data_IF_270401116578
#
_entry.id   IF_270401116578
#
_cell.length_a   1.000
_cell.length_b   1.000
_cell.length_c   1.000
_cell.angle_alpha   90.00
_cell.angle_beta   90.00
_cell.angle_gamma   90.00
#
_symmetry.space_group_name_H-M   'P 1'
#
loop_
_entity.id
_entity.type
_entity.pdbx_description
1 polymer ?
#
# COMPACT_ATOMS: atom_id res chain seq x y z
N UNK A 1 -0.63 21.25 23.27
CA UNK A 1 -1.06 21.89 22.78
C UNK A 1 -1.41 21.01 21.02
N UNK A 2 -3.02 20.59 21.10
CA UNK A 2 -3.45 20.14 19.85
C UNK A 2 -3.40 21.05 18.53
N UNK A 3 -2.62 20.75 17.94
CA UNK A 3 -2.41 21.46 16.18
C UNK A 3 -3.32 20.75 15.49
N UNK A 4 -4.30 21.52 14.48
CA UNK A 4 -5.00 21.02 13.35
C UNK A 4 -3.80 21.14 12.10
N UNK A 5 -3.30 20.31 11.08
CA UNK A 5 -2.27 20.10 10.86
C UNK A 5 -2.93 20.76 9.01
N UNK A 6 -2.55 22.06 8.73
CA UNK A 6 -3.03 22.34 7.43
C UNK A 6 -2.93 21.63 5.88
N UNK A 7 -3.23 20.22 6.10
CA UNK A 7 -2.82 19.44 5.38
C UNK A 7 -4.45 18.38 4.87
N UNK A 8 -4.26 18.27 3.49
CA UNK A 8 -5.32 17.11 3.14
C UNK A 8 -5.09 15.82 3.05
N UNK A 9 -5.42 14.99 4.09
CA UNK A 9 -5.34 13.31 4.24
C UNK A 9 -5.57 12.42 3.79
N UNK A 10 -4.82 11.91 2.91
CA UNK A 10 -5.27 10.32 2.28
C UNK A 10 -4.98 9.75 3.53
N UNK A 11 -6.08 8.56 3.67
CA UNK A 11 -6.10 7.67 4.11
C UNK A 11 -6.56 6.19 3.40
N UNK A 12 -5.65 5.26 3.42
CA UNK A 12 -5.53 4.10 2.70
C UNK A 12 -6.94 3.19 3.41
N UNK A 13 -8.10 2.79 2.82
CA UNK A 13 -9.15 2.41 3.21
C UNK A 13 -9.36 0.53 3.07
N UNK A 14 -8.24 -0.19 2.14
CA UNK A 14 -7.85 -1.49 1.96
C UNK A 14 -6.99 -1.60 2.78
N UNK A 15 -6.32 -3.05 2.92
CA UNK A 15 -5.01 -3.58 3.03
C UNK A 15 -3.71 -3.30 2.23
N UNK A 16 -4.72 -3.49 0.52
CA UNK A 16 -3.89 -3.51 -0.44
C UNK A 16 -3.46 -1.68 -0.61
N UNK A 17 -4.49 -0.70 -0.43
CA UNK A 17 -4.15 0.42 -0.32
C UNK A 17 -3.11 1.13 0.55
N UNK A 18 -2.92 0.35 1.61
CA UNK A 18 -1.57 0.60 2.79
C UNK A 18 -0.41 -0.04 2.43
N UNK A 19 -0.80 -1.05 1.93
CA UNK A 19 0.42 -1.83 1.30
C UNK A 19 1.14 -1.03 0.36
N UNK A 20 0.29 -0.53 -0.61
CA UNK A 20 0.82 0.41 -1.76
C UNK A 20 1.68 1.74 -1.62
N UNK A 21 0.61 2.39 -0.40
CA UNK A 21 1.40 3.81 0.41
C UNK A 21 1.05 5.08 -0.96
N UNK A 22 2.54 5.31 -1.20
CA UNK A 22 2.76 6.32 -2.44
C UNK A 22 3.82 5.73 -2.93
N UNK A 23 3.91 4.56 -3.32
CA UNK A 23 4.24 3.85 -4.32
C UNK A 23 3.89 3.85 -5.36
N UNK A 24 5.24 4.18 -6.81
CA UNK A 24 4.74 4.44 -8.03
C UNK A 24 4.11 5.85 -8.02
N UNK A 25 3.66 6.76 -7.02
CA UNK A 25 3.89 8.23 -7.41
C UNK A 25 4.60 8.98 -7.66
N UNK A 26 4.09 9.64 -8.76
CA UNK A 26 5.12 10.63 -9.47
C UNK A 26 5.95 11.89 -8.78
N UNK A 27 4.93 12.14 -8.02
CA UNK A 27 4.94 13.48 -6.82
C UNK A 27 3.29 13.13 -6.03
N UNK A 28 3.62 14.07 -4.63
CA UNK A 28 2.90 14.50 -3.75
C UNK A 28 2.03 15.67 -3.97
N UNK A 29 0.88 16.03 -3.96
CA UNK A 29 0.35 17.39 -4.21
C UNK A 29 1.06 17.90 -2.42
N UNK A 30 1.22 19.38 -2.86
CA UNK A 30 1.72 20.49 -1.67
C UNK A 30 0.70 20.36 -0.57
N UNK A 31 0.89 20.22 0.58
CA UNK A 31 -0.15 20.58 1.54
C UNK A 31 -1.11 19.11 1.71
N UNK A 32 -0.36 17.69 1.09
CA UNK A 32 -0.85 16.25 1.23
C UNK A 32 -0.22 15.74 1.86
N UNK A 33 -0.73 14.70 2.53
CA UNK A 33 0.39 13.67 3.43
C UNK A 33 -0.71 12.29 3.33
N UNK A 34 0.00 11.43 3.63
CA UNK A 34 -1.00 9.99 3.80
C UNK A 34 -1.00 9.86 5.17
N UNK A 35 -1.76 9.08 5.55
CA UNK A 35 -1.86 8.54 7.13
C UNK A 35 -2.34 7.11 6.99
N UNK A 36 -1.55 6.60 7.42
CA UNK A 36 -1.35 5.26 8.07
C UNK A 36 -2.04 5.17 9.20
N UNK A 37 -3.17 4.08 9.32
CA UNK A 37 -3.50 4.15 10.85
C UNK A 37 -3.18 2.08 10.95
N UNK A 38 -2.24 2.27 11.85
CA UNK A 38 -1.91 0.59 12.14
C UNK A 38 -3.05 0.10 12.83
N UNK A 39 -3.13 -1.26 13.01
CA UNK A 39 -4.21 -2.19 13.41
C UNK A 39 -4.02 -2.55 15.08
N UNK A 40 -2.86 -2.33 15.27
CA UNK A 40 -2.39 -2.35 16.99
C UNK A 40 -1.30 -1.13 17.10
N UNK A 41 -1.04 -0.93 18.23
CA UNK A 41 -0.50 -0.15 18.94
C UNK A 41 1.33 -0.63 19.02
N UNK A 42 2.27 -0.08 18.55
CA UNK A 42 3.59 -1.13 18.42
C UNK A 42 4.22 -0.71 17.52
N UNK A 43 5.43 -1.27 17.43
CA UNK A 43 6.47 -1.04 16.47
C UNK A 43 6.46 -1.20 15.16
N UNK A 44 5.93 -0.19 14.34
CA UNK A 44 5.89 -0.43 12.97
C UNK A 44 6.77 -0.13 11.56
N UNK A 45 7.13 -0.61 10.87
CA UNK A 45 8.44 0.12 9.78
C UNK A 45 7.83 0.09 8.81
N UNK A 46 8.66 1.27 8.00
CA UNK A 46 8.18 1.82 6.73
C UNK A 46 9.45 1.92 6.05
N UNK A 47 8.88 1.66 4.87
CA UNK A 47 9.69 1.19 3.31
C UNK A 47 9.74 2.24 2.11
N UNK A 48 10.44 3.04 1.56
CA UNK A 48 10.71 3.30 0.12
C UNK A 48 11.10 2.81 -0.78
N UNK A 49 10.60 1.29 -1.09
CA UNK A 49 10.46 0.50 -1.84
C UNK A 49 9.24 0.97 -3.11
N UNK A 50 9.80 1.57 -4.46
CA UNK A 50 9.38 1.52 -5.18
C UNK A 50 9.14 2.86 -5.43
N UNK A 51 9.27 3.61 -4.26
CA UNK A 51 8.58 5.38 -4.24
C UNK A 51 9.64 6.45 -4.22
N UNK A 52 9.50 7.46 -5.71
CA UNK A 52 10.78 7.92 -5.84
C UNK A 52 10.77 9.19 -5.38
N UNK A 53 9.78 9.74 -4.33
CA UNK A 53 9.18 10.89 -3.83
C UNK A 53 10.25 11.24 -2.56
N UNK A 54 10.99 12.15 -2.27
CA UNK A 54 11.45 12.27 -1.29
C UNK A 54 10.41 12.78 -0.03
N UNK A 55 10.42 12.28 0.93
CA UNK A 55 9.46 12.49 1.94
C UNK A 55 9.99 12.34 3.02
N UNK A 56 9.08 12.43 4.16
CA UNK A 56 9.51 12.67 5.58
C UNK A 56 8.37 11.80 6.49
N UNK A 57 8.31 11.17 7.11
CA UNK A 57 7.25 10.30 7.87
C UNK A 57 7.57 10.94 9.90
N UNK A 58 6.35 11.33 9.86
CA UNK A 58 5.91 10.97 11.49
C UNK A 58 5.26 10.69 11.75
N UNK A 59 6.19 9.69 12.83
CA UNK A 59 5.52 8.24 13.94
C UNK A 59 4.70 9.06 14.85
N UNK A 60 3.48 8.64 15.21
CA UNK A 60 2.40 9.31 15.84
C UNK A 60 1.82 8.26 16.89
N UNK A 61 1.94 8.44 18.14
CA UNK A 61 1.14 7.39 19.35
C UNK A 61 0.16 7.26 19.29
N UNK A 62 -0.97 6.47 19.92
CA UNK A 62 -2.11 6.47 20.11
C UNK A 62 -2.98 7.50 20.54
N UNK A 63 -2.22 8.05 21.68
CA UNK A 63 -2.58 9.73 22.22
C UNK A 63 -2.62 11.04 20.93
N UNK A 64 -2.02 10.60 20.12
CA UNK A 64 -2.11 11.66 18.69
C UNK A 64 -0.91 12.47 18.91
N UNK A 65 0.26 12.41 19.66
CA UNK A 65 1.79 12.93 19.64
C UNK A 65 2.83 12.39 18.50
N UNK A 66 3.50 13.06 17.98
CA UNK A 66 4.27 13.12 17.05
C UNK A 66 5.49 12.24 18.20
N UNK A 67 5.61 10.99 17.99
CA UNK A 67 7.05 9.98 18.95
C UNK A 67 8.25 10.48 17.93
N UNK A 68 8.51 10.57 16.85
CA UNK A 68 9.66 11.05 15.69
C UNK A 68 9.20 11.44 14.96
N UNK A 69 10.18 12.00 14.07
CA UNK A 69 10.10 12.26 13.02
C UNK A 69 11.43 11.63 12.25
N UNK A 70 11.03 11.10 10.76
CA UNK A 70 12.45 10.84 10.28
C UNK A 70 12.10 11.16 8.53
N UNK A 71 13.43 10.94 7.83
CA UNK A 71 13.81 11.28 6.80
C UNK A 71 13.44 10.25 6.02
N UNK A 72 12.53 9.81 4.95
CA UNK A 72 12.24 8.60 3.85
C UNK A 72 13.34 9.00 2.80
N UNK A 73 14.30 8.30 2.48
CA UNK A 73 14.87 8.36 1.34
C UNK A 73 14.83 7.73 -0.22
N UNK A 74 14.27 8.25 -1.21
CA UNK A 74 13.91 7.50 -2.76
C UNK A 74 14.34 6.19 -2.86
N UNK A 75 13.66 5.19 -2.57
CA UNK A 75 14.40 3.65 -3.06
C UNK A 75 14.66 3.23 -2.27
N UNK A 76 14.61 3.31 -0.93
CA UNK A 76 15.49 2.76 -0.15
C UNK A 76 14.55 1.44 0.59
N UNK A 77 15.09 0.46 0.25
CA UNK A 77 14.49 -0.95 1.10
C UNK A 77 14.70 -1.32 1.97
N UNK A 78 15.32 -0.40 2.95
CA UNK A 78 15.99 -0.91 4.33
C UNK A 78 14.94 -0.21 4.63
N UNK A 79 14.24 -0.68 6.03
CA UNK A 79 12.92 -0.26 6.73
C UNK A 79 13.34 0.98 7.61
N UNK A 80 12.40 1.60 7.65
CA UNK A 80 12.75 2.59 9.13
C UNK A 80 11.17 2.31 10.07
N UNK A 81 12.18 2.65 11.11
CA UNK A 81 11.10 2.22 12.28
C UNK A 81 11.27 3.58 13.66
N UNK A 82 10.49 3.41 14.22
CA UNK A 82 9.73 4.20 15.08
C UNK A 82 11.09 4.53 16.50
N UNK A 83 10.64 5.13 17.15
CA UNK A 83 11.99 4.94 18.04
C UNK A 83 10.75 4.46 19.08
N UNK A 84 9.55 3.74 19.03
CA UNK A 84 8.64 3.72 20.29
C UNK A 84 7.37 3.11 19.50
N UNK A 85 6.66 3.22 20.47
CA UNK A 85 5.54 2.39 20.14
C UNK A 85 4.13 3.83 19.32
N UNK A 86 3.79 3.00 18.50
CA UNK A 86 3.20 4.32 17.47
C UNK A 86 1.47 3.76 16.97
N UNK A 87 0.38 4.45 16.69
CA UNK A 87 -0.55 3.98 16.29
C UNK A 87 -0.56 4.92 14.90
N UNK A 88 0.28 5.47 14.47
CA UNK A 88 -0.12 6.07 13.38
C UNK A 88 1.34 6.57 12.79
N UNK A 89 1.28 6.53 11.29
CA UNK A 89 2.34 7.07 10.65
C UNK A 89 1.82 7.86 9.64
N UNK A 90 2.18 9.63 9.19
CA UNK A 90 2.02 9.94 8.78
C UNK A 90 3.07 10.62 7.81
N UNK A 91 3.04 10.12 6.39
CA UNK A 91 4.05 10.67 4.79
C UNK A 91 3.64 12.14 4.43
N UNK A 92 4.71 12.73 4.32
CA UNK A 92 4.40 14.08 3.80
C UNK A 92 5.49 14.59 3.00
N UNK A 93 5.87 15.45 1.91
CA UNK A 93 6.65 15.50 1.13
C UNK A 93 7.97 16.23 2.17
N UNK A 94 9.17 15.95 1.92
CA UNK A 94 10.39 16.32 2.61
C UNK A 94 10.23 17.94 2.92
N UNK A 95 10.53 18.06 3.82
CA UNK A 95 10.74 19.26 4.32
C UNK A 95 9.32 19.69 5.07
N UNK A 96 8.10 19.20 4.77
CA UNK A 96 7.16 19.81 5.27
C UNK A 96 6.74 20.00 6.35
N UNK A 97 7.01 19.14 7.25
CA UNK A 97 7.08 19.45 9.22
C UNK A 97 7.88 20.49 9.28
N UNK A 98 8.95 20.96 9.06
CA UNK A 98 9.94 22.39 9.11
C UNK A 98 9.40 23.01 8.82
N UNK A 99 8.93 23.73 7.47
CA UNK A 99 8.35 24.21 6.91
C UNK A 99 6.64 24.85 7.83
N UNK A 100 5.90 23.65 8.31
CA UNK A 100 5.32 24.31 9.40
C UNK A 100 5.50 24.59 10.32
N UNK A 101 6.31 24.55 11.13
CA UNK A 101 6.85 24.84 12.89
C UNK A 101 6.07 23.24 13.33
N UNK A 102 6.28 22.47 12.98
CA UNK A 102 6.13 20.91 13.68
C UNK A 102 7.32 20.17 13.76
N UNK A 103 7.22 19.79 15.23
CA UNK A 103 8.07 19.22 15.76
C UNK A 103 7.24 17.91 16.36
N UNK A 104 8.60 17.03 16.94
CA UNK A 104 8.33 15.80 17.77
C UNK A 104 7.66 16.72 19.18
N UNK A 105 6.89 15.91 20.06
CA UNK A 105 6.15 16.13 21.74
C UNK A 105 5.24 16.95 21.11
N UNK A 106 4.81 17.37 19.58
CA UNK A 106 3.10 18.21 19.52
C UNK A 106 2.00 17.40 19.37
N UNK A 107 0.87 17.51 19.64
CA UNK A 107 -0.04 16.35 19.76
C UNK A 107 -0.78 16.78 18.35
N UNK A 108 -0.86 16.22 17.73
CA UNK A 108 -1.42 16.16 16.01
C UNK A 108 -2.55 15.73 15.90
N UNK A 109 -3.40 15.69 16.65
CA UNK A 109 -4.46 14.82 16.64
C UNK A 109 -5.59 15.61 15.97
N UNK A 110 -5.80 14.60 15.47
CA UNK A 110 -7.26 15.21 14.70
C UNK A 110 -8.49 14.18 15.06
N UNK A 111 -9.26 14.64 15.77
CA UNK A 111 -10.43 14.10 16.68
C UNK A 111 -11.33 13.19 15.47
N UNK A 112 -11.71 13.98 14.15
CA UNK A 112 -12.23 13.39 13.08
C UNK A 112 -11.53 11.66 12.36
N UNK A 113 -10.15 11.88 12.59
CA UNK A 113 -9.19 10.41 11.92
C UNK A 113 -10.17 9.55 12.74
N UNK A 114 -10.38 9.67 14.24
CA UNK A 114 -10.59 8.41 14.83
C UNK A 114 -12.20 8.20 14.86
N UNK A 115 -13.34 8.98 13.99
CA UNK A 115 -14.70 8.90 13.81
C UNK A 115 -14.75 8.48 12.43
N UNK A 116 -13.80 8.60 11.09
CA UNK A 116 -13.78 7.69 10.19
C UNK A 116 -12.75 6.49 9.93
N UNK A 117 -12.19 6.67 10.42
CA UNK A 117 -11.28 5.08 10.61
C UNK A 117 -11.81 3.91 11.58
N UNK A 118 -13.12 3.44 10.99
CA UNK A 118 -13.29 2.24 11.50
C UNK A 118 -12.39 1.45 11.09
N UNK A 119 -11.48 0.68 12.18
CA UNK A 119 -10.62 -0.78 11.27
C UNK A 119 -12.15 -1.45 11.39
N UNK A 120 -11.62 -1.84 10.12
CA UNK A 120 -12.98 -2.93 9.81
C UNK A 120 -12.26 -3.97 10.50
N UNK A 121 -12.94 -4.90 11.17
CA UNK A 121 -12.76 -6.03 12.07
C UNK A 121 -12.40 -7.12 10.32
N UNK A 122 -10.92 -7.19 10.95
CA UNK A 122 -10.64 -8.27 9.74
C UNK A 122 -11.32 -9.63 9.94
N UNK A 123 -12.51 -9.62 9.48
CA UNK A 123 -13.08 -10.59 8.98
C UNK A 123 -12.19 -11.06 7.51
N UNK A 124 -11.80 -11.99 8.21
CA UNK A 124 -11.21 -13.04 6.44
C UNK A 124 -11.06 -11.83 5.45
N UNK A 125 -9.52 -11.84 5.20
CA UNK A 125 -9.22 -11.02 4.16
C UNK A 125 -10.06 -11.54 2.76
N UNK A 126 -11.08 -11.16 2.70
CA UNK A 126 -11.40 -11.30 0.96
C UNK A 126 -10.69 -10.19 0.67
N UNK A 127 -9.67 -11.07 0.07
CA UNK A 127 -9.20 -10.14 -1.14
C UNK A 127 -9.99 -9.68 -2.25
N UNK A 128 -10.06 -8.40 -1.65
CA UNK A 128 -11.57 -7.79 -2.96
C UNK A 128 -11.08 -7.88 -3.80
N UNK A 129 -11.04 -8.88 -4.75
CA UNK A 129 -11.11 -8.49 -6.36
C UNK A 129 -12.68 -7.35 -6.22
N UNK A 130 -12.39 -6.18 -6.56
CA UNK A 130 -13.13 -5.41 -6.73
C UNK A 130 -14.58 -6.28 -7.59
N UNK A 131 -15.67 -6.17 -7.09
CA UNK A 131 -16.54 -7.06 -7.42
C UNK A 131 -16.19 -6.62 -8.83
N UNK A 132 -16.23 -7.62 -9.56
CA UNK A 132 -15.93 -6.96 -11.15
C UNK A 132 -17.42 -7.65 -11.49
N UNK A 133 -17.54 -6.68 -12.83
CA UNK A 133 -18.72 -7.52 -13.29
C UNK A 133 -17.87 -9.04 -13.97
N UNK A 134 -18.38 -9.87 -12.84
CA UNK A 134 -17.13 -11.34 -13.01
C UNK A 134 -17.06 -11.64 -14.79
N UNK A 135 -15.54 -11.38 -14.66
CA UNK A 135 -15.47 -12.23 -16.04
C UNK A 135 -16.31 -13.54 -16.07
N UNK A 136 -16.63 -14.03 -17.16
CA UNK A 136 -16.44 -15.87 -17.06
C UNK A 136 -15.57 -16.16 -16.08
N UNK A 137 -16.33 -17.36 -15.42
CA UNK A 137 -15.21 -17.79 -14.18
C UNK A 137 -14.06 -18.93 -15.12
N UNK A 138 -13.73 -19.03 -16.77
CA UNK A 138 -13.56 -19.92 -17.45
C UNK A 138 -11.85 -19.58 -17.43
N UNK A 139 -11.40 -18.46 -17.31
CA UNK A 139 -10.48 -17.42 -17.51
C UNK A 139 -9.56 -17.70 -16.64
N UNK A 140 -9.55 -16.97 -15.38
CA UNK A 140 -8.95 -17.27 -14.49
C UNK A 140 -9.31 -17.88 -13.18
N UNK A 141 -8.69 -18.64 -12.83
CA UNK A 141 -9.28 -19.65 -11.70
C UNK A 141 -8.38 -18.65 -9.99
N UNK A 142 -9.00 -18.67 -9.22
CA UNK A 142 -8.93 -17.94 -7.76
C UNK A 142 -7.94 -19.65 -7.21
N UNK A 143 -6.86 -19.00 -6.82
CA UNK A 143 -6.59 -20.62 -5.87
C UNK A 143 -5.58 -20.11 -4.74
N UNK A 144 -5.46 -20.78 -3.62
CA UNK A 144 -4.76 -20.25 -2.48
C UNK A 144 -4.10 -21.68 -1.84
N UNK A 145 -3.98 -22.30 -2.73
CA UNK A 145 -3.43 -23.56 -2.81
C UNK A 145 -1.58 -23.39 -3.06
N UNK A 146 -0.51 -23.51 -2.62
CA UNK A 146 0.66 -23.93 -2.94
C UNK A 146 -0.03 -24.58 -4.85
N UNK A 147 1.45 -23.61 -5.67
CA UNK A 147 0.89 -24.43 -7.10
C UNK A 147 2.24 -25.81 -7.13
N UNK A 148 1.20 -26.25 -7.41
CA UNK A 148 2.45 -27.67 -7.53
C UNK A 148 3.01 -27.62 -9.02
N UNK A 149 2.56 -26.81 -9.68
CA UNK A 149 3.38 -26.83 -11.18
C UNK A 149 4.50 -25.86 -11.07
N UNK A 150 5.48 -26.34 -12.34
CA UNK A 150 6.51 -25.01 -12.15
C UNK A 150 6.22 -23.82 -12.51
N UNK A 151 6.41 -22.46 -12.24
CA UNK A 151 6.40 -21.07 -12.85
C UNK A 151 6.24 -20.14 -12.44
N UNK A 152 6.04 -18.60 -11.74
CA UNK A 152 6.42 -17.75 -11.43
C UNK A 152 5.19 -17.38 -10.74
N UNK A 153 5.20 -16.88 -9.60
CA UNK A 153 3.88 -16.26 -8.83
C UNK A 153 4.76 -14.33 -9.19
N UNK A 154 3.95 -13.76 -9.45
CA UNK A 154 3.98 -12.41 -9.76
C UNK A 154 2.84 -11.35 -8.90
N UNK A 155 3.45 -10.55 -7.94
CA UNK A 155 3.15 -9.43 -7.98
C UNK A 155 2.96 -8.32 -8.64
N UNK A 156 1.48 -7.81 -9.23
CA UNK A 156 1.31 -7.08 -10.52
C UNK A 156 0.52 -5.97 -9.80
N UNK A 157 0.70 -5.01 -10.16
CA UNK A 157 0.85 -3.66 -9.80
C UNK A 157 0.23 -2.62 -10.56
N UNK A 158 -1.17 -2.45 -10.91
CA UNK A 158 -1.91 -1.57 -11.59
C UNK A 158 -3.09 -0.10 -10.87
N UNK A 159 -3.29 1.05 -11.99
CA UNK A 159 -4.47 1.51 -11.58
C UNK A 159 -5.29 1.19 -12.57
N UNK A 160 -6.45 0.93 -11.83
CA UNK A 160 -8.36 0.54 -12.87
C UNK A 160 -9.11 1.42 -12.52
N UNK A 161 -9.61 1.92 -13.43
CA UNK A 161 -11.06 2.85 -12.52
C UNK A 161 -10.90 3.97 -11.38
N UNK A 162 -9.87 4.50 -11.38
CA UNK A 162 -8.89 5.47 -10.86
C UNK A 162 -8.80 4.76 -9.08
N UNK A 163 -8.64 4.19 -8.93
CA UNK A 163 -7.70 2.98 -8.04
C UNK A 163 -6.66 2.31 -8.10
N UNK A 164 -5.73 1.82 -6.84
CA UNK A 164 -4.42 1.39 -7.44
C UNK A 164 -4.78 -0.52 -6.56
N UNK A 165 -4.31 -0.87 -7.10
CA UNK A 165 -4.25 -2.43 -7.01
C UNK A 165 -2.82 -3.06 -7.21
N UNK A 166 -2.84 -4.14 -6.38
CA UNK A 166 -2.14 -4.85 -6.54
C UNK A 166 -2.32 -6.71 -6.30
N UNK A 167 -2.38 -7.37 -7.34
CA UNK A 167 -2.84 -8.51 -7.57
C UNK A 167 -2.01 -9.76 -8.00
N UNK A 168 -1.68 -10.64 -7.35
CA UNK A 168 -1.14 -11.63 -7.08
C UNK A 168 -1.46 -12.60 -8.44
N UNK A 169 -0.41 -13.01 -9.67
CA UNK A 169 -0.61 -13.73 -10.54
C UNK A 169 -0.14 -14.85 -10.55
N UNK A 170 -0.28 -16.12 -10.97
CA UNK A 170 0.72 -17.65 -11.54
C UNK A 170 0.93 -17.90 -12.74
N UNK A 171 2.06 -17.25 -13.35
CA UNK A 171 2.32 -17.82 -14.88
C UNK A 171 2.90 -19.10 -14.77
N UNK A 172 2.06 -20.33 -15.17
CA UNK A 172 2.84 -21.74 -15.49
C UNK A 172 3.97 -21.85 -16.59
N UNK A 173 5.51 -21.13 -16.51
CA UNK A 173 6.25 -21.04 -17.61
C UNK A 173 7.55 -20.85 -16.29
N UNK A 174 8.35 -21.55 -17.45
CA UNK A 174 9.70 -21.21 -16.02
C UNK A 174 10.88 -19.85 -16.29
N UNK A 175 10.79 -19.13 -17.05
CA UNK A 175 10.87 -17.64 -17.66
C UNK A 175 9.71 -16.85 -16.82
N UNK A 176 10.80 -15.84 -16.24
CA UNK A 176 9.75 -14.52 -16.07
C UNK A 176 8.84 -14.29 -17.09
N UNK A 177 7.70 -13.74 -16.96
CA UNK A 177 6.34 -13.03 -18.01
C UNK A 177 7.17 -11.91 -18.02
N UNK A 178 7.24 -11.84 -19.92
CA UNK A 178 7.38 -10.08 -20.36
C UNK A 178 6.03 -9.33 -19.31
N UNK A 179 6.49 -7.71 -19.50
CA UNK A 179 5.64 -6.58 -19.18
C UNK A 179 4.30 -7.22 -20.31
N UNK A 180 4.50 -7.13 -21.66
CA UNK A 180 3.36 -7.47 -22.24
C UNK A 180 2.75 -8.02 -22.36
N UNK A 181 3.09 -9.38 -21.57
CA UNK A 181 2.58 -10.82 -21.70
C UNK A 181 1.78 -10.70 -20.10
N UNK A 182 1.92 -9.68 -19.10
CA UNK A 182 1.52 -9.62 -18.11
C UNK A 182 -0.07 -8.57 -18.00
N UNK A 183 0.36 -7.47 -18.75
CA UNK A 183 -0.90 -6.51 -19.37
C UNK A 183 -1.72 -7.51 -19.91
N UNK A 184 -1.57 -8.26 -20.95
CA UNK A 184 -2.33 -8.99 -21.92
C UNK A 184 -3.50 -9.92 -20.65
N UNK A 185 -2.78 -10.82 -19.90
CA UNK A 185 -3.52 -11.12 -19.05
C UNK A 185 -4.60 -10.51 -18.12
N UNK A 186 -3.69 -9.12 -17.34
CA UNK A 186 -4.36 -8.15 -16.66
C UNK A 186 -5.69 -7.51 -17.41
N UNK A 187 -5.32 -7.51 -18.63
CA UNK A 187 -6.59 -6.72 -19.63
C UNK A 187 -7.62 -7.60 -19.75
N UNK A 188 -7.37 -8.78 -19.54
CA UNK A 188 -8.64 -10.19 -19.98
C UNK A 188 -9.53 -9.84 -18.13
N UNK A 189 -9.02 -9.32 -17.11
CA UNK A 189 -9.72 -9.15 -16.50
C UNK A 189 -10.19 -7.59 -15.46
N UNK A 190 -9.11 -6.96 -15.50
CA UNK A 190 -9.30 -5.67 -15.46
C UNK A 190 -8.98 -4.78 -16.99
N UNK A 191 -9.78 -4.43 -17.75
CA UNK A 191 -10.07 -4.07 -19.02
C UNK A 191 -9.23 -2.40 -18.87
N UNK A 192 -8.39 -2.22 -19.76
CA UNK A 192 -8.30 -0.46 -20.19
C UNK A 192 -7.24 -0.02 -18.43
N UNK A 193 -6.70 -1.03 -17.67
CA UNK A 193 -6.07 -0.86 -16.30
C UNK A 193 -4.42 -0.36 -16.96
N UNK A 194 -3.72 0.35 -16.45
CA UNK A 194 -2.67 0.77 -16.25
C UNK A 194 -1.72 -0.22 -15.30
N UNK A 195 -0.78 -0.88 -15.97
CA UNK A 195 0.36 -2.24 -15.05
C UNK A 195 1.52 -1.17 -14.89
N UNK A 196 2.04 -0.37 -13.70
CA UNK A 196 3.03 -0.01 -13.37
C UNK A 196 3.81 -1.05 -13.53
N UNK A 197 3.83 -1.87 -12.62
CA UNK A 197 5.17 -2.76 -12.20
C UNK A 197 4.70 -3.90 -12.07
N UNK A 198 5.49 -4.70 -12.06
CA UNK A 198 5.53 -6.33 -11.84
C UNK A 198 6.78 -6.73 -11.00
N UNK A 199 6.89 -7.43 -10.40
CA UNK A 199 8.00 -8.49 -9.82
C UNK A 199 7.73 -9.88 -9.47
N UNK A 200 8.20 -10.89 -9.12
CA UNK A 200 8.18 -11.51 -8.80
C UNK A 200 8.11 -11.67 -7.08
N UNK A 201 7.49 -13.00 -6.54
CA UNK A 201 6.98 -13.00 -5.23
C UNK A 201 6.49 -14.35 -4.49
N UNK A 202 6.89 -14.53 -3.46
CA UNK A 202 7.06 -15.70 -3.01
C UNK A 202 5.34 -16.27 -2.63
N UNK A 203 4.87 -17.49 -2.24
CA UNK A 203 4.30 -18.02 -1.91
C UNK A 203 3.54 -17.84 -0.59
N UNK A 204 2.35 -17.14 -0.04
CA UNK A 204 2.35 -16.94 1.38
C UNK A 204 0.86 -17.87 1.40
N UNK A 205 0.82 -19.07 2.55
CA UNK A 205 -0.33 -19.66 2.51
C UNK A 205 -1.52 -18.65 3.12
N UNK A 206 -2.22 -18.77 2.19
CA UNK A 206 -4.04 -18.34 2.65
C UNK A 206 -4.19 -16.97 1.77
N UNK A 207 -3.17 -16.73 0.67
CA UNK A 207 -3.18 -15.63 0.03
C UNK A 207 -3.87 -15.79 -1.64
N UNK A 208 -4.55 -15.41 -1.79
CA UNK A 208 -5.48 -15.85 -2.94
C UNK A 208 -4.56 -15.92 -4.65
N UNK A 209 -4.31 -16.09 -5.28
CA UNK A 209 -3.86 -15.76 -6.48
C UNK A 209 -4.48 -16.24 -7.80
N UNK A 210 -4.36 -15.39 -8.73
CA UNK A 210 -5.23 -15.58 -9.76
C UNK A 210 -4.02 -16.70 -10.64
N UNK A 211 -4.98 -17.59 -11.42
CA UNK A 211 -4.36 -18.86 -11.84
C UNK A 211 -4.52 -18.32 -13.82
N UNK A 212 -3.21 -18.23 -14.51
CA UNK A 212 -3.21 -18.15 -15.68
C UNK A 212 -4.06 -19.34 -16.44
N UNK A 213 -5.13 -19.55 -16.99
CA UNK A 213 -5.13 -20.62 -18.21
C UNK A 213 -4.35 -21.35 -18.60
N UNK A 214 -3.40 -22.61 -18.89
CA UNK A 214 -2.89 -22.35 -20.61
C UNK A 214 -4.04 -22.70 -22.01
#
# INVERSE_FOLDING_TARGET
MKINLPLKIEIPNTQAEFELGLMFRESLEEDTGMLFACAENGEHSFHMRHTTIPLDIAFITEEGVIESIKELEPLRSSPVYPDGNIRYALEVNRGWFVENNIDVGYNVFVDDWRNDYKPTEIESIDLITPEPLRPSPSILDESTRIPTEIGNLIDVYLAWRGRNYMIKMFFPQVSKPSKAEVVKQIHKVYPGSKVWNYERCDYVPGQPYLRIGS
#
